data_IF_725443066189
#
_entry.id   IF_725443066189
#
_cell.length_a   1.000
_cell.length_b   1.000
_cell.length_c   1.000
_cell.angle_alpha   90.00
_cell.angle_beta   90.00
_cell.angle_gamma   90.00
#
_symmetry.space_group_name_H-M   'P 1'
#
loop_
_entity.id
_entity.type
_entity.pdbx_description
1 polymer ?
#
# COMPACT_ATOMS: atom_id res chain seq x y z
N UNK A 1 6.75 7.64 -4.17
CA UNK A 1 6.38 8.65 -3.81
C UNK A 1 5.02 8.28 -2.69
N UNK A 2 4.79 9.14 -1.34
CA UNK A 2 3.55 8.17 -0.73
C UNK A 2 2.63 8.07 -1.49
N UNK A 3 1.83 9.14 -2.41
CA UNK A 3 0.76 8.70 -3.32
C UNK A 3 0.53 7.49 -4.24
N UNK A 4 2.19 7.32 -4.91
CA UNK A 4 2.19 6.45 -5.27
C UNK A 4 2.01 4.87 -4.83
N UNK A 5 2.98 4.89 -3.42
CA UNK A 5 2.74 3.28 -2.77
C UNK A 5 1.62 3.01 -2.33
N UNK A 6 -0.15 4.20 -1.85
CA UNK A 6 -0.92 3.99 -1.70
C UNK A 6 -1.49 3.81 -3.32
N UNK A 7 -1.69 4.25 -4.06
CA UNK A 7 -2.00 3.62 -5.49
C UNK A 7 -2.02 2.36 -5.66
N UNK A 8 -0.56 1.68 -5.75
CA UNK A 8 -0.30 0.16 -5.39
C UNK A 8 -0.89 0.03 -4.43
N UNK A 9 -1.15 0.04 -3.31
CA UNK A 9 -1.77 -0.25 -2.17
C UNK A 9 -3.62 -0.60 -2.20
N UNK A 10 -4.33 0.66 -2.82
CA UNK A 10 -5.56 0.75 -3.39
C UNK A 10 -5.85 0.16 -4.51
N UNK A 11 -5.47 -0.54 -5.27
CA UNK A 11 -5.84 -0.70 -6.35
C UNK A 11 -6.05 -2.41 -5.99
N UNK A 12 -7.52 -2.86 -7.40
CA UNK A 12 -7.79 -4.02 -7.26
C UNK A 12 -6.73 -5.38 -7.39
N UNK A 13 -7.20 -6.52 -6.56
CA UNK A 13 -5.65 -7.72 -6.89
C UNK A 13 -5.77 -8.02 -7.82
N UNK A 14 -6.18 -8.53 -9.15
CA UNK A 14 -6.31 -7.87 -10.66
C UNK A 14 -4.94 -7.31 -11.03
N UNK A 15 -5.01 -6.19 -10.71
CA UNK A 15 -4.24 -4.62 -10.96
C UNK A 15 -2.69 -4.81 -10.29
N UNK A 16 -2.77 -5.33 -8.83
CA UNK A 16 -1.42 -5.55 -7.76
C UNK A 16 -0.89 -6.87 -8.79
N UNK A 17 -1.60 -7.82 -8.97
CA UNK A 17 -1.02 -8.79 -9.69
C UNK A 17 -0.55 -8.46 -10.78
N UNK A 18 -1.02 -7.90 -11.94
CA UNK A 18 -0.16 -7.66 -13.46
C UNK A 18 0.98 -6.79 -13.06
N UNK A 19 0.99 -5.46 -12.00
CA UNK A 19 1.92 -4.88 -12.06
C UNK A 19 3.46 -5.45 -11.02
N UNK A 20 3.04 -6.56 -10.08
CA UNK A 20 3.98 -7.20 -8.82
C UNK A 20 4.35 -8.28 -10.70
N UNK A 21 3.40 -8.87 -11.61
CA UNK A 21 4.16 -9.93 -12.89
C UNK A 21 4.96 -8.87 -14.03
N UNK A 22 4.44 -7.25 -14.35
CA UNK A 22 5.16 -6.72 -14.90
C UNK A 22 6.57 -6.65 -14.74
N UNK A 23 6.95 -6.26 -13.13
CA UNK A 23 8.45 -6.03 -12.50
C UNK A 23 9.02 -7.23 -12.07
N UNK A 24 8.34 -8.42 -11.92
CA UNK A 24 8.88 -9.80 -11.16
C UNK A 24 9.40 -9.03 -9.93
N UNK A 25 8.15 -9.25 -9.12
CA UNK A 25 8.49 -8.71 -8.03
C UNK A 25 7.21 -9.91 -6.93
N UNK A 26 7.63 -10.02 -5.07
CA UNK A 26 6.68 -10.93 -4.64
C UNK A 26 5.94 -9.77 -4.27
N UNK A 27 4.85 -9.89 -3.63
CA UNK A 27 3.49 -9.24 -3.04
C UNK A 27 4.24 -8.54 -1.78
N UNK A 28 5.01 -8.90 -1.48
CA UNK A 28 5.79 -8.06 0.14
C UNK A 28 6.40 -7.37 -0.41
N UNK A 29 6.48 -6.65 -1.68
CA UNK A 29 7.31 -5.52 -2.05
C UNK A 29 5.81 -4.53 -1.94
N UNK A 30 4.85 -4.46 -2.49
CA UNK A 30 3.74 -3.61 -2.18
C UNK A 30 3.42 -3.17 -0.64
N UNK A 31 4.25 -3.62 0.48
CA UNK A 31 3.67 -3.57 1.83
C UNK A 31 4.80 -2.57 1.99
N UNK A 32 6.51 -3.38 1.37
CA UNK A 32 7.78 -2.81 1.53
C UNK A 32 7.75 -0.95 1.12
N UNK A 33 7.34 -1.04 0.23
CA UNK A 33 7.02 0.20 -0.84
C UNK A 33 6.63 1.27 -0.26
N UNK A 34 4.92 0.27 0.50
CA UNK A 34 4.45 1.47 1.10
C UNK A 34 5.07 1.73 3.01
N UNK A 35 5.55 0.55 3.54
CA UNK A 35 6.47 1.24 4.64
C UNK A 35 7.50 2.42 4.48
N UNK A 36 8.40 2.10 3.36
CA UNK A 36 9.65 3.22 2.96
C UNK A 36 8.77 4.63 2.90
N UNK A 37 7.62 4.90 2.38
CA UNK A 37 7.28 6.03 2.25
C UNK A 37 6.59 6.23 3.03
N UNK A 38 5.81 5.21 4.13
CA UNK A 38 5.11 5.60 5.31
C UNK A 38 5.77 6.59 6.40
N UNK A 39 7.29 6.15 5.75
CA UNK A 39 8.35 6.61 7.48
C UNK A 39 8.51 8.62 7.19
N UNK A 40 8.08 8.42 5.77
CA UNK A 40 8.26 9.90 5.73
C UNK A 40 6.57 11.08 5.73
N UNK A 41 5.48 10.46 5.98
CA UNK A 41 4.57 11.00 6.53
C UNK A 41 4.53 11.78 7.52
N UNK A 42 5.40 12.11 8.71
CA UNK A 42 5.56 13.08 9.55
C UNK A 42 5.72 14.01 9.00
N UNK A 43 7.11 14.05 8.08
CA UNK A 43 7.58 15.47 7.26
C UNK A 43 6.77 16.00 6.08
N UNK A 44 6.18 15.10 5.46
CA UNK A 44 4.93 15.29 4.53
C UNK A 44 3.36 16.44 5.04
N UNK A 45 3.32 15.86 6.10
CA UNK A 45 1.90 16.59 7.47
C UNK A 45 2.56 18.09 7.43
N UNK A 46 4.00 17.59 7.86
CA UNK A 46 4.60 19.25 8.42
C UNK A 46 4.42 20.22 7.13
N UNK A 47 5.34 19.94 6.17
CA UNK A 47 5.08 20.30 4.70
C UNK A 47 4.15 20.60 4.13
N UNK A 48 2.96 20.83 4.86
CA UNK A 48 1.83 20.91 4.33
C UNK A 48 1.49 20.05 2.77
N UNK A 49 2.12 19.10 2.63
CA UNK A 49 2.14 18.25 1.26
C UNK A 49 1.14 17.17 1.49
N UNK A 50 0.77 16.70 2.62
CA UNK A 50 -0.49 15.80 3.11
C UNK A 50 -1.45 16.03 4.10
N UNK A 51 -2.35 15.98 3.86
CA UNK A 51 -3.34 15.94 4.76
C UNK A 51 -3.34 15.31 5.98
N UNK A 52 -3.48 15.92 7.46
CA UNK A 52 -3.70 15.30 8.59
C UNK A 52 -4.54 14.76 8.69
N UNK A 53 -5.42 14.57 7.96
CA UNK A 53 -7.10 13.94 7.71
C UNK A 53 -6.84 12.28 7.22
N UNK A 54 -5.64 12.32 6.48
CA UNK A 54 -5.15 11.04 5.59
C UNK A 54 -4.72 9.93 6.94
N UNK A 55 -4.06 10.25 7.89
CA UNK A 55 -2.72 9.60 9.16
C UNK A 55 -3.46 8.80 9.42
N UNK A 56 -4.92 8.62 9.96
CA UNK A 56 -5.69 7.26 10.32
C UNK A 56 -5.86 6.27 9.53
N UNK A 57 -5.84 6.82 8.15
CA UNK A 57 -6.04 5.69 7.12
C UNK A 57 -4.68 5.18 6.74
N UNK A 58 -3.71 6.01 6.58
CA UNK A 58 -2.59 5.51 6.37
C UNK A 58 -1.30 4.75 7.47
N UNK A 59 -2.27 4.80 8.58
CA UNK A 59 -1.92 4.18 9.81
C UNK A 59 -2.33 2.83 9.88
N UNK A 60 -4.20 2.80 9.39
CA UNK A 60 -4.43 1.40 9.62
C UNK A 60 -3.93 0.64 8.76
N UNK A 61 -3.05 0.67 7.77
CA UNK A 61 -2.62 0.30 6.52
C UNK A 61 -1.40 -0.17 7.06
N UNK A 62 -0.30 0.35 8.19
CA UNK A 62 1.04 0.48 8.08
C UNK A 62 0.40 -0.99 9.42
N UNK A 63 -0.67 -0.91 10.34
CA UNK A 63 -1.02 -1.50 11.53
C UNK A 63 -1.63 -3.23 10.83
N UNK A 64 -1.98 -3.09 9.89
CA UNK A 64 -2.39 -4.82 9.02
C UNK A 64 -1.51 -4.98 8.48
N UNK A 65 -0.43 -4.47 7.65
CA UNK A 65 0.99 -5.34 7.29
C UNK A 65 1.83 -5.57 8.37
N UNK A 66 1.70 -5.13 9.49
CA UNK A 66 2.20 -5.38 10.63
C UNK A 66 1.56 -6.51 11.06
N UNK A 67 0.34 -6.49 11.43
CA UNK A 67 -0.36 -7.84 11.94
C UNK A 67 0.09 -9.60 11.03
N UNK A 68 0.05 -8.78 9.55
CA UNK A 68 0.29 -9.70 8.68
C UNK A 68 2.02 -10.39 8.68
N UNK A 69 2.50 -9.60 9.31
CA UNK A 69 3.89 -9.68 9.68
C UNK A 69 4.22 -10.51 10.73
N UNK A 70 3.36 -10.84 11.72
CA UNK A 70 3.60 -10.82 13.01
C UNK A 70 3.11 -12.59 12.95
N UNK A 71 1.94 -12.85 12.25
CA UNK A 71 1.14 -14.11 11.95
C UNK A 71 2.27 -15.17 11.07
N UNK A 72 2.65 -16.02 11.42
CA UNK A 72 4.11 -16.75 11.25
C UNK A 72 2.61 -18.02 10.88
N UNK A 73 1.72 -18.39 10.78
CA UNK A 73 1.07 -19.65 10.79
C UNK A 73 0.40 -19.69 9.18
N UNK A 74 0.12 -18.58 8.64
CA UNK A 74 -0.54 -18.29 7.86
C UNK A 74 0.69 -17.84 6.67
N UNK A 75 0.91 -18.35 5.24
CA UNK A 75 1.88 -17.31 4.05
C UNK A 75 0.87 -16.38 3.37
N UNK A 76 0.85 -15.02 4.32
CA UNK A 76 0.14 -14.02 3.73
C UNK A 76 0.47 -13.27 2.91
N UNK A 77 2.21 -13.28 2.48
CA UNK A 77 2.80 -12.31 1.39
C UNK A 77 2.74 -13.59 0.03
N UNK A 78 1.77 -14.32 -0.18
CA UNK A 78 1.52 -15.12 -1.41
C UNK A 78 0.58 -14.14 -2.34
N UNK A 79 0.87 -14.36 -3.90
CA UNK A 79 0.00 -14.19 -4.72
C UNK A 79 -1.72 -14.97 -4.38
N UNK A 80 -1.45 -15.79 -3.76
CA UNK A 80 -3.21 -16.48 -3.24
C UNK A 80 -3.41 -15.35 -2.70
N UNK A 81 -3.07 -14.99 -1.60
CA UNK A 81 -3.49 -14.42 0.00
C UNK A 81 -4.00 -12.92 -0.55
N UNK A 82 -3.24 -12.53 -1.25
CA UNK A 82 -3.14 -11.13 -1.98
C UNK A 82 -4.97 -10.88 -2.65
N UNK A 83 -5.51 -11.75 -3.01
CA UNK A 83 -6.65 -12.29 -3.91
C UNK A 83 -7.84 -12.50 -2.50
N UNK A 84 -7.17 -13.76 -1.80
CA UNK A 84 -8.20 -13.99 -0.77
C UNK A 84 -8.36 -13.07 0.76
N UNK A 85 -6.72 -12.79 1.35
CA UNK A 85 -6.70 -12.43 2.53
C UNK A 85 -7.93 -11.10 2.88
N UNK A 86 -8.17 -11.17 4.28
CA UNK A 86 -8.92 -10.17 4.89
C UNK A 86 -7.83 -8.52 4.86
N UNK A 87 -6.78 -8.85 5.20
CA UNK A 87 -5.89 -7.98 5.62
C UNK A 87 -5.26 -7.15 4.04
N UNK A 88 -5.37 -7.73 3.44
CA UNK A 88 -5.31 -7.40 2.11
C UNK A 88 -6.70 -6.61 1.44
N UNK A 89 -7.67 -6.86 1.68
CA UNK A 89 -8.84 -6.16 1.36
C UNK A 89 -8.83 -5.02 2.60
N UNK A 90 -8.98 -5.45 3.41
CA UNK A 90 -8.85 -4.15 4.19
C UNK A 90 -7.51 -2.87 3.87
N UNK A 91 -6.56 -3.35 3.98
CA UNK A 91 -5.16 -2.42 3.41
C UNK A 91 -5.99 -1.45 2.12
N UNK A 92 -6.14 -2.50 1.01
CA UNK A 92 -6.94 -1.67 -0.18
C UNK A 92 -7.81 -0.83 0.51
N UNK A 93 -9.18 -1.19 1.13
CA UNK A 93 -10.51 0.02 1.73
C UNK A 93 -9.55 1.26 2.12
N UNK A 94 -8.99 1.25 2.88
CA UNK A 94 -7.99 2.26 3.85
C UNK A 94 -6.83 2.86 2.88
N UNK A 95 -6.59 3.01 1.81
CA UNK A 95 -5.86 3.30 0.95
C UNK A 95 -6.82 3.61 -0.32
N UNK A 96 -7.85 3.49 -0.63
CA UNK A 96 -8.84 4.55 -1.38
C UNK A 96 -9.50 5.53 -0.83
N UNK A 97 -9.21 5.33 0.90
CA UNK A 97 -10.15 6.44 1.45
C UNK A 97 -9.05 7.11 1.77
N UNK A 98 -7.85 6.87 2.27
CA UNK A 98 -6.64 8.07 1.50
C UNK A 98 -6.99 9.15 0.87
N UNK A 99 -6.80 8.11 -0.62
CA UNK A 99 -6.58 8.76 -2.27
C UNK A 99 -8.03 9.74 -1.92
N UNK A 100 -8.58 9.28 -2.24
CA UNK A 100 -10.34 10.22 -2.07
C UNK A 100 -10.42 11.09 -1.12
N UNK A 101 -9.97 11.45 0.50
CA UNK A 101 -9.37 12.32 0.99
C UNK A 101 -8.13 13.05 0.54
N UNK A 102 -7.58 12.92 -0.19
CA UNK A 102 -6.25 13.98 -0.78
C UNK A 102 -6.85 14.18 -1.88
N UNK A 103 -8.17 13.82 -2.58
CA UNK A 103 -8.61 14.15 -3.97
C UNK A 103 -8.21 13.81 -4.90
N UNK A 104 -7.14 12.55 -4.72
CA UNK A 104 -6.53 11.71 -5.27
C UNK A 104 -7.42 10.48 -6.16
N UNK A 105 -7.49 10.84 -7.69
CA UNK A 105 -8.37 9.70 -8.24
C UNK A 105 -7.60 8.37 -8.84
N UNK A 106 -8.31 7.44 -9.20
CA UNK A 106 -7.70 6.36 -9.44
C UNK A 106 -6.53 6.26 -10.69
N UNK A 107 -5.62 6.48 -10.39
CA UNK A 107 -4.61 6.57 -11.63
C UNK A 107 -4.12 5.03 -12.02
N UNK A 108 -3.94 5.02 -13.35
CA UNK A 108 -2.64 4.19 -13.81
C UNK A 108 -1.60 3.70 -12.86
N UNK A 109 -1.34 2.33 -12.52
CA UNK A 109 -0.02 2.26 -11.08
C UNK A 109 1.41 2.41 -11.50
N UNK A 110 2.29 2.94 -10.91
CA UNK A 110 3.43 4.02 -11.04
C UNK A 110 4.45 2.78 -11.85
N UNK A 111 5.44 3.40 -12.47
CA UNK A 111 6.63 2.60 -12.18
C UNK A 111 7.59 2.61 -10.97
N UNK A 112 8.19 1.08 -11.15
CA UNK A 112 8.96 1.12 -10.04
C UNK A 112 10.72 1.25 -10.45
N UNK A 113 11.17 2.51 -9.55
CA UNK A 113 12.89 1.93 -9.65
C UNK A 113 13.42 1.66 -8.90
N UNK A 114 13.56 0.20 -9.31
CA UNK A 114 13.82 -0.80 -8.03
C UNK A 114 16.00 -0.83 -8.61
N UNK A 115 16.29 -0.04 -7.55
CA UNK A 115 18.27 0.12 -7.74
C UNK A 115 18.11 -1.32 -6.85
N UNK A 116 18.90 -2.23 -7.72
CA UNK A 116 19.38 -3.35 -7.08
C UNK A 116 20.96 -2.58 -7.11
#
# INVERSE_FOLDING_TARGET
MLIEAVLVVAAPASDQLAWLDKYDVPPDEIALGFDDAFRLVGRLVDEEQLSRHVLPMLQMIDEVFSEMSQDTDVDRWTREALCTDAGWGRARQSAREALTAEGEEASPLPGICIVR
#
